data_IF_920934674767
#
_entry.id   IF_920934674767
#
_cell.length_a   1.000
_cell.length_b   1.000
_cell.length_c   1.000
_cell.angle_alpha   90.00
_cell.angle_beta   90.00
_cell.angle_gamma   90.00
#
_symmetry.space_group_name_H-M   'P 1'
#
loop_
_entity.id
_entity.type
_entity.pdbx_description
1 polymer ?
#
# COMPACT_ATOMS: atom_id res chain seq x y z
N UNK A 1 -16.85 26.27 -8.01
CA UNK A 1 -17.81 25.05 -8.49
C UNK A 1 -18.21 24.15 -7.34
N UNK A 2 -19.35 23.71 -7.08
CA UNK A 2 -19.91 22.76 -6.05
C UNK A 2 -19.16 21.42 -6.94
N UNK A 3 -18.63 20.46 -5.92
CA UNK A 3 -17.53 19.13 -6.38
C UNK A 3 -18.92 18.37 -7.17
N UNK A 4 -18.27 17.33 -8.07
CA UNK A 4 -19.60 16.98 -8.50
C UNK A 4 -20.57 15.66 -8.25
N UNK A 5 -19.81 15.51 -6.39
CA UNK A 5 -20.69 14.19 -5.79
C UNK A 5 -21.33 15.41 -5.34
N UNK A 6 -21.28 16.68 -5.04
CA UNK A 6 -22.10 16.86 -3.95
C UNK A 6 -23.48 17.33 -5.53
N UNK A 7 -23.24 17.80 -6.42
CA UNK A 7 -23.95 18.31 -7.36
C UNK A 7 -24.92 16.39 -7.74
N UNK A 8 -24.14 15.44 -7.84
CA UNK A 8 -24.93 14.39 -8.01
C UNK A 8 -26.07 13.68 -6.52
N UNK A 9 -25.29 13.86 -5.22
CA UNK A 9 -26.30 13.38 -4.36
C UNK A 9 -27.06 14.47 -3.70
N UNK A 10 -27.18 15.82 -4.48
CA UNK A 10 -27.89 17.19 -3.73
C UNK A 10 -27.09 17.27 -1.90
N UNK A 11 -26.04 16.76 -1.51
CA UNK A 11 -25.66 17.06 -0.27
C UNK A 11 -24.46 17.91 -0.23
N UNK A 12 -24.30 18.38 0.75
CA UNK A 12 -22.79 19.17 0.44
C UNK A 12 -21.78 18.95 0.68
N UNK A 13 -20.32 19.27 0.71
CA UNK A 13 -19.03 17.70 1.19
C UNK A 13 -18.84 17.73 2.55
N UNK A 14 -19.30 18.54 3.22
CA UNK A 14 -19.72 18.30 4.60
C UNK A 14 -20.46 16.77 5.47
N UNK A 15 -21.67 17.23 4.40
CA UNK A 15 -22.88 16.21 4.66
C UNK A 15 -22.75 14.66 4.26
N UNK A 16 -21.69 15.06 3.02
CA UNK A 16 -21.13 13.55 2.81
C UNK A 16 -20.59 12.93 3.56
N UNK A 17 -19.22 13.93 3.85
CA UNK A 17 -18.10 13.37 4.81
C UNK A 17 -19.01 13.12 6.08
N UNK A 18 -20.05 13.67 6.76
CA UNK A 18 -20.26 13.56 7.89
C UNK A 18 -21.05 12.05 7.68
N UNK A 19 -21.91 11.66 6.75
CA UNK A 19 -22.55 10.55 6.39
C UNK A 19 -21.15 9.23 6.03
N UNK A 20 -20.33 9.61 5.75
CA UNK A 20 -19.30 8.53 5.75
C UNK A 20 -18.79 8.23 6.90
N UNK A 21 -18.46 9.33 8.02
CA UNK A 21 -17.90 9.64 9.51
C UNK A 21 -18.89 8.40 10.12
N UNK A 22 -20.22 8.62 10.24
CA UNK A 22 -21.27 7.85 10.59
C UNK A 22 -20.92 6.02 10.42
N UNK A 23 -20.33 6.06 9.12
CA UNK A 23 -20.30 4.36 8.52
C UNK A 23 -19.14 3.43 8.86
N UNK A 24 -18.83 2.72 9.50
CA UNK A 24 -17.81 1.85 9.64
C UNK A 24 -17.67 1.08 8.37
N UNK A 25 -18.00 0.56 7.39
CA UNK A 25 -17.74 0.16 6.36
C UNK A 25 -17.11 1.54 5.75
N UNK A 26 -17.68 2.41 5.35
CA UNK A 26 -17.37 4.03 4.43
C UNK A 26 -16.11 4.50 4.95
N UNK A 27 -15.93 4.57 6.23
CA UNK A 27 -14.22 4.82 6.64
C UNK A 27 -13.66 3.71 6.44
N UNK A 28 -13.59 2.73 6.18
CA UNK A 28 -12.72 1.85 6.02
C UNK A 28 -12.27 1.83 4.38
N UNK A 29 -13.03 2.06 4.05
CA UNK A 29 -13.11 2.08 2.09
C UNK A 29 -12.13 3.69 2.33
N UNK A 30 -12.61 4.52 2.87
CA UNK A 30 -12.08 5.67 2.60
C UNK A 30 -10.27 5.71 3.40
N UNK A 31 -10.14 5.35 4.10
CA UNK A 31 -8.81 4.83 4.61
C UNK A 31 -8.24 4.26 3.66
N UNK A 32 -8.53 3.44 3.05
CA UNK A 32 -7.85 2.48 1.21
C UNK A 32 -7.74 4.05 0.76
N UNK A 33 -8.80 4.73 -0.10
CA UNK A 33 -8.59 5.91 -0.47
C UNK A 33 -7.27 6.64 -0.08
N UNK A 34 -7.42 7.41 0.97
CA UNK A 34 -6.73 8.31 1.64
C UNK A 34 -5.21 7.83 1.63
N UNK A 35 -4.84 6.26 1.67
CA UNK A 35 -3.62 5.67 1.62
C UNK A 35 -3.15 5.51 0.22
N UNK A 36 -3.31 5.26 -1.08
CA UNK A 36 -3.83 5.27 -1.96
C UNK A 36 -3.25 7.32 -2.76
N UNK A 37 -4.34 7.72 -2.17
CA UNK A 37 -3.61 9.43 -2.79
C UNK A 37 -2.66 9.63 -1.68
N UNK A 38 -2.12 9.44 -0.51
CA UNK A 38 -0.74 10.15 -0.34
C UNK A 38 0.49 8.80 -0.40
N UNK A 39 0.22 7.69 -1.37
CA UNK A 39 1.12 7.82 -1.85
C UNK A 39 1.36 8.44 -3.43
N UNK A 40 0.35 8.62 -3.64
CA UNK A 40 0.32 9.21 -5.28
C UNK A 40 1.26 10.60 -4.98
N UNK A 41 0.59 11.48 -3.86
CA UNK A 41 1.44 12.23 -3.34
C UNK A 41 3.14 12.61 -3.51
N UNK A 42 3.43 11.21 -2.61
CA UNK A 42 5.18 10.90 -2.84
C UNK A 42 5.32 10.44 -3.90
N UNK A 43 4.94 9.68 -5.07
CA UNK A 43 5.48 9.62 -6.32
C UNK A 43 5.70 10.73 -6.93
N UNK A 44 4.23 11.68 -6.88
CA UNK A 44 4.45 13.00 -7.58
C UNK A 44 5.62 13.79 -7.22
N UNK A 45 5.93 13.74 -5.80
CA UNK A 45 7.06 14.54 -4.98
C UNK A 45 8.64 13.93 -5.94
N UNK A 46 8.44 12.10 -6.08
CA UNK A 46 9.36 11.99 -6.43
C UNK A 46 10.13 12.00 -8.14
N UNK A 47 8.56 12.75 -9.18
CA UNK A 47 8.41 12.89 -10.56
C UNK A 47 9.14 14.18 -10.66
N UNK A 48 8.60 15.06 -9.41
CA UNK A 48 9.22 16.52 -9.61
C UNK A 48 10.52 16.84 -9.10
N UNK A 49 11.65 15.98 -8.25
CA UNK A 49 12.50 15.60 -8.63
C UNK A 49 13.39 15.02 -9.45
N UNK A 50 12.85 14.33 -10.46
CA UNK A 50 13.63 13.66 -11.43
C UNK A 50 13.29 12.28 -11.07
N UNK A 51 13.63 11.44 -10.14
CA UNK A 51 13.80 10.46 -9.51
C UNK A 51 12.78 9.33 -10.30
N UNK A 52 11.61 9.99 -10.76
CA UNK A 52 10.59 9.11 -11.27
C UNK A 52 10.16 9.56 -12.40
N UNK A 53 10.38 8.67 -14.13
CA UNK A 53 10.44 9.50 -14.92
C UNK A 53 8.93 9.77 -15.62
N UNK A 54 7.96 9.34 -15.02
CA UNK A 54 6.58 9.52 -15.16
C UNK A 54 6.18 7.74 -14.36
N UNK A 55 4.64 8.29 -14.11
CA UNK A 55 3.80 7.15 -13.34
C UNK A 55 2.60 7.23 -13.65
N UNK A 56 1.55 6.06 -13.45
CA UNK A 56 -0.20 5.92 -14.14
C UNK A 56 -0.58 5.52 -12.82
N UNK A 57 -1.62 6.09 -12.46
CA UNK A 57 -2.64 5.41 -10.97
C UNK A 57 -3.63 4.95 -11.75
N UNK A 58 -3.73 3.59 -11.51
CA UNK A 58 -4.60 2.51 -11.71
C UNK A 58 -5.81 2.33 -10.99
N UNK A 59 -7.27 2.71 -11.81
CA UNK A 59 -8.38 2.25 -11.10
C UNK A 59 -8.89 1.00 -11.45
N UNK A 60 -8.83 -0.20 -11.34
CA UNK A 60 -8.75 -1.44 -11.59
C UNK A 60 -8.77 -2.54 -10.94
N UNK A 61 -10.06 -3.22 -10.92
CA UNK A 61 -9.94 -4.36 -9.95
C UNK A 61 -8.61 -5.38 -10.32
N UNK A 62 -8.38 -5.68 -9.17
CA UNK A 62 -7.15 -6.70 -8.92
C UNK A 62 -5.69 -6.14 -10.23
N UNK A 63 -5.45 -5.00 -10.52
CA UNK A 63 -4.19 -4.91 -10.53
C UNK A 63 -3.83 -3.60 -9.67
N UNK A 64 -2.74 -3.00 -10.03
CA UNK A 64 -1.68 -2.36 -8.43
C UNK A 64 -2.04 -0.88 -8.58
N UNK A 65 -1.96 -0.09 -7.72
CA UNK A 65 -2.82 0.98 -7.84
C UNK A 65 -1.75 2.11 -8.71
N UNK A 66 -0.56 1.75 -8.49
CA UNK A 66 0.20 2.59 -9.26
C UNK A 66 1.14 2.02 -10.25
N UNK A 67 1.68 2.34 -11.44
CA UNK A 67 3.15 2.15 -12.02
C UNK A 67 3.64 3.17 -12.15
N UNK A 68 4.96 2.97 -11.53
CA UNK A 68 6.19 4.20 -11.83
C UNK A 68 7.50 3.74 -13.04
N UNK A 69 7.92 4.72 -13.58
CA UNK A 69 9.11 4.30 -14.26
C UNK A 69 10.26 5.13 -14.03
N UNK A 70 11.50 4.80 -14.27
CA UNK A 70 12.60 4.64 -13.80
C UNK A 70 14.05 5.35 -15.06
N UNK A 71 14.24 5.49 -14.73
CA UNK A 71 16.18 6.03 -15.55
C UNK A 71 16.87 4.49 -15.38
N UNK A 72 17.12 3.95 -16.60
CA UNK A 72 18.24 2.39 -16.27
C UNK A 72 17.01 1.56 -16.44
N UNK A 73 15.68 1.31 -16.33
CA UNK A 73 15.09 0.39 -16.20
C UNK A 73 13.71 0.17 -17.52
N UNK A 74 13.91 -0.44 -18.35
CA UNK A 74 13.08 -0.44 -19.37
C UNK A 74 11.23 -1.05 -19.26
N UNK A 75 11.32 -1.56 -18.03
CA UNK A 75 10.00 -1.77 -17.45
C UNK A 75 9.50 -1.12 -16.41
N UNK A 76 8.30 -0.74 -16.44
CA UNK A 76 7.54 0.15 -15.21
C UNK A 76 7.72 -1.00 -13.74
N UNK A 77 7.77 -0.23 -12.63
CA UNK A 77 7.88 -0.50 -11.40
C UNK A 77 6.65 -0.70 -10.56
N UNK A 78 5.58 -1.92 -10.51
CA UNK A 78 4.16 -1.83 -10.04
C UNK A 78 4.35 -1.60 -8.42
N UNK A 79 3.06 -0.94 -8.16
CA UNK A 79 3.19 -0.41 -6.57
C UNK A 79 1.91 -0.67 -5.86
N UNK A 80 1.32 -1.87 -5.27
CA UNK A 80 0.12 -1.84 -4.21
C UNK A 80 0.59 -1.03 -3.19
N UNK A 81 -0.87 -0.41 -2.62
CA UNK A 81 -0.62 0.35 -1.58
C UNK A 81 -1.29 -0.71 -0.57
N UNK A 82 -1.25 -0.56 0.76
CA UNK A 82 -2.37 -1.22 2.02
C UNK A 82 -1.93 -0.13 2.67
N UNK A 83 -3.64 -0.35 3.52
CA UNK A 83 -3.16 0.33 5.32
C UNK A 83 -2.91 -0.81 6.38
N UNK A 84 -1.93 -0.36 7.30
CA UNK A 84 -1.50 -1.07 8.52
C UNK A 84 -2.84 -1.84 8.75
N UNK A 85 -3.19 -3.12 9.81
CA UNK A 85 -4.16 -3.22 10.48
C UNK A 85 -4.33 -2.65 11.42
N UNK A 86 -5.39 -3.11 12.49
CA UNK A 86 -5.83 -1.81 13.81
C UNK A 86 -5.16 -2.34 14.46
N UNK A 87 -5.28 -1.96 16.15
CA UNK A 87 -3.80 -2.20 17.15
C UNK A 87 -3.81 -2.77 17.60
N UNK A 88 -4.91 -3.39 18.04
CA UNK A 88 -5.17 -4.32 18.58
C UNK A 88 -4.53 -5.65 17.78
N UNK A 89 -4.40 -5.54 16.56
CA UNK A 89 -3.82 -6.54 15.70
C UNK A 89 -2.44 -6.71 15.56
N UNK A 90 -1.81 -5.84 16.03
CA UNK A 90 -0.57 -5.38 15.62
C UNK A 90 0.29 -6.91 17.14
N UNK A 91 1.69 -6.85 16.32
CA UNK A 91 2.47 -8.25 17.16
C UNK A 91 3.13 -7.39 18.68
N UNK A 92 2.92 -8.36 20.17
CA UNK A 92 2.97 -7.83 21.25
C UNK A 92 3.94 -9.04 21.87
N UNK A 93 4.49 -8.45 22.70
CA UNK A 93 5.03 -8.94 23.46
C UNK A 93 5.46 -8.32 24.91
N UNK A 94 5.22 -8.90 25.87
CA UNK A 94 4.83 -8.53 27.44
C UNK A 94 3.74 -6.67 27.53
N UNK A 95 2.53 -7.11 26.72
CA UNK A 95 1.64 -5.91 26.43
C UNK A 95 2.48 -4.64 25.72
N UNK A 96 3.77 -4.55 25.22
CA UNK A 96 4.27 -3.86 24.06
C UNK A 96 3.85 -4.47 22.88
N UNK A 97 3.86 -3.53 22.28
CA UNK A 97 3.76 -3.50 20.54
C UNK A 97 5.27 -3.52 20.15
N UNK A 98 5.71 -4.71 19.55
CA UNK A 98 6.81 -4.92 18.57
C UNK A 98 6.80 -4.99 17.39
N UNK A 99 5.83 -5.19 16.55
CA UNK A 99 5.84 -4.52 15.32
C UNK A 99 4.07 -4.70 14.73
N UNK A 100 4.02 -4.05 13.72
CA UNK A 100 2.80 -4.04 13.19
C UNK A 100 2.25 -4.71 11.71
N UNK A 101 0.94 -5.20 11.30
CA UNK A 101 0.72 -6.16 10.87
C UNK A 101 0.20 -5.89 9.41
N UNK A 102 0.59 -5.91 7.79
CA UNK A 102 -0.27 -5.45 7.18
C UNK A 102 -1.09 -6.46 6.37
N UNK A 103 -2.00 -6.98 5.92
CA UNK A 103 -3.07 -7.34 5.19
C UNK A 103 -2.56 -7.84 3.67
N UNK A 104 -1.79 -8.73 3.08
CA UNK A 104 -1.59 -8.77 1.65
C UNK A 104 -2.59 -9.69 1.17
N UNK A 105 -4.01 -9.65 1.08
CA UNK A 105 -5.22 -9.90 0.09
C UNK A 105 -6.00 -9.27 -0.34
N UNK A 106 -6.39 -9.77 -1.39
CA UNK A 106 -7.70 -9.70 -2.44
C UNK A 106 -9.27 -9.53 -1.25
N UNK A 107 -9.76 -8.33 -1.91
CA UNK A 107 -11.39 -8.69 -1.05
C UNK A 107 -11.80 -9.73 -1.41
N UNK A 108 -12.17 -10.14 -2.73
CA UNK A 108 -12.44 -11.14 -3.28
C UNK A 108 -11.65 -12.67 -3.96
N UNK A 109 -12.27 -13.53 -4.27
CA UNK A 109 -12.06 -14.81 -4.29
C UNK A 109 -12.53 -15.11 -6.33
N UNK A 110 -12.07 -15.76 -6.66
CA UNK A 110 -12.81 -16.87 -7.84
C UNK A 110 -13.34 -17.88 -7.14
N UNK A 111 -14.73 -18.03 -7.61
CA UNK A 111 -15.61 -19.28 -7.55
C UNK A 111 -14.33 -20.54 -7.35
N UNK A 112 -14.56 -21.09 -6.21
CA UNK A 112 -13.95 -22.14 -6.32
C UNK A 112 -11.88 -22.05 -6.33
N UNK A 113 -11.56 -21.23 -5.99
CA UNK A 113 -9.94 -21.28 -5.91
C UNK A 113 -10.06 -19.66 -4.45
N UNK A 114 -10.28 -20.61 -3.56
CA UNK A 114 -9.50 -19.81 -2.21
C UNK A 114 -8.12 -19.23 -2.46
N UNK A 115 -7.34 -20.06 -3.09
CA UNK A 115 -5.73 -18.88 -3.09
C UNK A 115 -5.70 -17.79 -4.26
N UNK A 116 -6.46 -17.87 -4.96
CA UNK A 116 -6.31 -16.21 -5.41
C UNK A 116 -6.77 -14.76 -5.01
N UNK A 117 -7.22 -15.09 -4.11
CA UNK A 117 -7.43 -13.62 -3.00
C UNK A 117 -5.96 -13.34 -2.52
N UNK A 118 -4.96 -14.32 -2.65
CA UNK A 118 -3.52 -14.41 -1.82
C UNK A 118 -2.91 -13.43 -3.50
N UNK A 119 -2.16 -12.16 -3.16
CA UNK A 119 -1.01 -12.20 -4.54
C UNK A 119 -0.26 -13.38 -4.47
N UNK A 120 0.49 -13.00 -5.86
CA UNK A 120 1.72 -13.39 -5.88
C UNK A 120 2.63 -12.84 -6.08
N UNK A 121 3.86 -12.97 -6.24
CA UNK A 121 4.86 -11.74 -6.03
C UNK A 121 5.43 -11.84 -7.49
N UNK A 122 4.87 -11.55 -8.54
CA UNK A 122 4.65 -11.23 -9.94
C UNK A 122 3.26 -10.16 -10.20
N UNK A 123 2.30 -10.02 -9.05
CA UNK A 123 1.41 -8.67 -9.22
C UNK A 123 1.75 -7.44 -9.31
N UNK A 124 3.02 -7.34 -8.30
CA UNK A 124 3.60 -6.08 -7.78
C UNK A 124 4.92 -6.22 -7.66
N UNK A 125 5.50 -4.99 -7.79
CA UNK A 125 7.62 -5.00 -7.13
C UNK A 125 6.98 -4.44 -6.27
N UNK A 126 6.71 -3.72 -5.57
CA UNK A 126 6.54 -2.81 -4.20
C UNK A 126 5.61 -2.95 -3.89
N UNK A 127 5.64 -3.09 -2.28
CA UNK A 127 4.31 -2.82 -1.15
C UNK A 127 4.53 -1.57 -0.50
N UNK A 128 3.81 -0.57 -0.98
CA UNK A 128 3.69 0.72 0.04
C UNK A 128 2.80 0.14 1.15
N UNK A 129 3.08 0.47 2.16
CA UNK A 129 1.75 0.60 3.70
C UNK A 129 2.01 1.79 4.29
N UNK A 130 0.47 2.34 4.02
CA UNK A 130 0.77 3.77 4.87
C UNK A 130 0.42 3.22 6.84
N UNK A 131 0.75 3.92 7.48
CA UNK A 131 0.73 3.77 8.83
C UNK A 131 0.25 4.78 9.55
N UNK A 132 -0.69 5.72 8.57
CA UNK A 132 -1.55 6.54 9.34
C UNK A 132 -2.62 6.24 10.66
N UNK A 133 -3.02 4.82 10.46
CA UNK A 133 -3.71 4.40 11.43
C UNK A 133 -3.29 4.28 12.84
N UNK A 134 -1.75 4.05 13.07
CA UNK A 134 -0.66 3.93 14.32
C UNK A 134 -0.45 5.08 14.46
N UNK A 135 0.12 6.36 13.26
CA UNK A 135 1.07 7.15 13.46
C UNK A 135 0.10 8.30 13.57
N UNK A 136 -0.97 8.38 13.06
CA UNK A 136 -2.21 9.64 13.06
C UNK A 136 -1.36 10.33 11.85
N UNK A 137 -0.32 10.00 11.30
CA UNK A 137 -0.08 10.88 9.87
C UNK A 137 -0.20 9.83 8.94
N UNK A 138 -0.89 10.07 8.53
CA UNK A 138 -1.20 9.36 7.06
C UNK A 138 -0.18 10.00 6.03
N UNK A 139 0.99 10.61 5.66
CA UNK A 139 1.85 10.60 5.18
C UNK A 139 3.10 9.68 5.18
N UNK A 140 2.92 8.90 7.03
CA UNK A 140 4.14 7.70 7.05
C UNK A 140 3.82 6.29 6.68
N UNK A 141 4.70 6.18 5.69
CA UNK A 141 4.83 4.68 4.63
C UNK A 141 6.24 4.43 4.99
N UNK A 142 6.18 2.73 4.46
CA UNK A 142 6.84 2.11 4.67
C UNK A 142 6.67 1.32 3.52
N UNK A 143 7.82 0.89 2.98
CA UNK A 143 8.10 0.36 1.51
C UNK A 143 8.90 -1.01 1.52
N UNK A 144 8.53 -2.07 0.53
CA UNK A 144 8.86 -3.34 0.52
C UNK A 144 9.01 -4.03 -0.65
N UNK A 145 10.37 -4.32 -1.39
CA UNK A 145 10.28 -5.43 -2.27
C UNK A 145 9.38 -6.14 -2.45
N UNK A 146 8.57 -6.36 -2.94
CA UNK A 146 7.75 -7.97 -3.16
C UNK A 146 8.40 -8.94 -2.67
N UNK A 147 9.49 -9.27 -3.82
CA UNK A 147 10.14 -10.62 -3.59
C UNK A 147 10.61 -10.56 -2.16
N UNK A 148 10.46 -9.97 -1.06
CA UNK A 148 10.90 -9.86 0.20
C UNK A 148 10.03 -10.31 1.14
N UNK A 149 8.75 -10.60 0.76
CA UNK A 149 7.31 -10.50 1.48
C UNK A 149 7.50 -12.41 1.91
N UNK A 150 6.86 -12.48 2.73
CA UNK A 150 6.61 -14.01 3.46
C UNK A 150 5.85 -14.67 2.58
N UNK A 151 6.52 -15.54 1.95
CA UNK A 151 5.95 -17.19 1.49
C UNK A 151 4.40 -17.63 1.66
N UNK A 152 3.74 -17.75 1.50
CA UNK A 152 2.38 -18.39 2.14
C UNK A 152 3.16 -19.95 1.91
N UNK A 153 2.51 -20.26 3.38
CA UNK A 153 3.04 -21.58 3.74
C UNK A 153 2.14 -22.80 2.33
N UNK A 154 1.14 -22.30 2.65
CA UNK A 154 0.50 -24.15 1.52
C UNK A 154 0.19 -23.50 -0.03
N UNK A 155 0.58 -22.41 -0.44
CA UNK A 155 0.25 -21.83 -1.83
C UNK A 155 1.72 -21.13 -2.38
N UNK A 156 1.95 -22.17 -3.29
CA UNK A 156 3.70 -22.17 -4.19
C UNK A 156 3.15 -20.38 -4.59
N UNK A 157 4.45 -19.85 -5.23
CA UNK A 157 4.51 -18.28 -5.51
C UNK A 157 3.50 -17.64 -4.74
N UNK A 158 2.52 -17.86 -4.17
CA UNK A 158 1.50 -16.67 -3.36
C UNK A 158 2.51 -16.23 -1.84
N UNK A 159 1.97 -14.70 -1.47
CA UNK A 159 2.46 -14.23 -0.25
C UNK A 159 1.62 -15.00 0.55
N UNK A 160 2.45 -14.69 1.77
CA UNK A 160 0.87 -15.32 3.00
C UNK A 160 0.62 -13.34 3.06
N UNK A 161 -0.72 -14.34 4.23
CA UNK A 161 -1.94 -13.25 4.19
C UNK A 161 -1.59 -11.85 5.00
N UNK A 162 -0.61 -12.55 6.02
CA UNK A 162 -0.51 -11.71 7.22
C UNK A 162 1.31 -11.20 7.08
N UNK A 163 1.78 -9.73 7.31
CA UNK A 163 3.47 -9.34 6.77
C UNK A 163 3.46 -8.70 8.04
N UNK A 164 4.59 -8.77 8.48
CA UNK A 164 5.14 -8.19 9.61
C UNK A 164 6.00 -6.90 8.71
N UNK A 165 5.22 -5.93 9.91
CA UNK A 165 5.96 -4.14 9.22
C UNK A 165 6.77 -3.85 10.93
N UNK A 166 7.88 -3.21 10.18
CA UNK A 166 8.23 -2.55 11.47
C UNK A 166 8.04 -1.79 12.37
N UNK A 167 8.48 -1.10 13.39
CA UNK A 167 7.79 0.12 13.74
C UNK A 167 8.71 1.13 14.11
N UNK A 168 8.20 2.52 13.14
CA UNK A 168 9.04 3.50 12.90
C UNK A 168 10.10 4.08 13.12
N UNK A 169 9.83 4.26 14.73
CA UNK A 169 11.20 4.15 16.22
C UNK A 169 11.58 3.16 16.39
N UNK A 170 11.77 1.65 15.58
CA UNK A 170 12.26 0.55 16.08
C UNK A 170 13.97 0.47 15.12
N UNK A 171 14.74 -0.38 15.56
CA UNK A 171 16.24 0.10 14.94
C UNK A 171 16.59 -1.23 13.88
N UNK A 172 15.55 -2.21 13.69
CA UNK A 172 15.50 -2.86 13.09
C UNK A 172 14.08 -2.83 11.79
N UNK A 173 14.63 -2.72 10.85
CA UNK A 173 13.57 -2.63 9.42
C UNK A 173 13.44 -3.56 8.34
N UNK A 174 14.84 -4.35 8.57
CA UNK A 174 15.10 -5.66 7.57
C UNK A 174 15.47 -4.91 6.15
N UNK A 175 14.22 -5.40 5.59
CA UNK A 175 14.13 -5.35 3.91
C UNK A 175 13.19 -3.85 3.94
N UNK A 176 12.37 -3.28 5.02
CA UNK A 176 11.89 -2.07 4.79
C UNK A 176 12.47 -0.71 4.48
N UNK A 177 12.19 0.08 3.99
CA UNK A 177 12.40 1.37 3.31
C UNK A 177 11.38 2.66 4.04
N UNK A 178 11.78 3.17 4.75
CA UNK A 178 11.25 4.68 4.57
C UNK A 178 10.81 5.50 4.19
N UNK A 179 12.17 5.55 2.91
CA UNK A 179 11.81 6.49 1.69
C UNK A 179 12.01 5.30 0.15
N UNK A 180 10.80 5.71 -0.05
CA UNK A 180 10.31 4.64 -1.74
C UNK A 180 11.77 5.21 -2.69
N UNK A 181 12.30 6.67 -2.85
CA UNK A 181 13.40 6.75 -4.02
C UNK A 181 14.64 5.71 -3.50
N UNK A 182 14.96 5.71 -2.07
CA UNK A 182 15.85 4.58 -1.42
C UNK A 182 15.60 3.07 -1.93
N UNK A 183 14.50 2.40 -2.04
CA UNK A 183 14.13 1.15 -2.29
C UNK A 183 13.94 1.23 -4.08
N UNK A 184 14.10 2.20 -4.82
CA UNK A 184 13.79 2.04 -6.13
C UNK A 184 15.24 2.55 -6.58
N UNK A 185 15.91 2.90 -5.45
CA UNK A 185 17.44 2.80 -6.26
C UNK A 185 18.19 1.28 -6.29
N UNK A 186 17.55 0.64 -5.20
CA UNK A 186 18.21 -0.87 -5.11
C UNK A 186 17.21 -1.57 -6.37
N UNK A 187 16.28 -1.39 -7.25
CA UNK A 187 15.71 -1.94 -8.06
C UNK A 187 16.42 -1.72 -9.52
N UNK A 188 17.22 -0.45 -9.42
CA UNK A 188 18.14 -0.10 -10.56
C UNK A 188 19.35 -1.05 -11.11
N UNK A 189 19.77 -1.48 -9.72
CA UNK A 189 21.04 -2.21 -9.75
C UNK A 189 20.72 -3.63 -10.28
N UNK A 190 19.48 -4.09 -10.13
CA UNK A 190 19.24 -5.44 -10.37
C UNK A 190 19.18 -5.81 -11.77
N UNK A 191 19.89 -5.18 -12.40
CA UNK A 191 20.36 -6.08 -14.02
C UNK A 191 21.49 -6.85 -13.51
N UNK A 192 21.23 -8.11 -13.38
CA UNK A 192 21.89 -9.49 -13.61
C UNK A 192 22.43 -9.31 -15.30
N UNK A 193 23.68 -9.70 -15.90
CA UNK A 193 24.00 -9.64 -17.00
C UNK A 193 23.20 -10.74 -17.72
#
# INVERSE_FOLDING_TARGET
>A
MPHPLETQYGLTANELLDAINKRFRAKVTLEGAVAEVKAGKIIKSLEEKGLIIRSKEHDRDAYPDYTVWIEGRETGIRIECKNIRDADEAYKKDGKVIAYKVETQKTRASKGDPSSRCYSYKQFEILGVCLGKKTGNWADFLFISANKLIKHSEYRGKMATMQRVPLLDGDDFGHWHRDLAELLQTLKQKRRP
#
